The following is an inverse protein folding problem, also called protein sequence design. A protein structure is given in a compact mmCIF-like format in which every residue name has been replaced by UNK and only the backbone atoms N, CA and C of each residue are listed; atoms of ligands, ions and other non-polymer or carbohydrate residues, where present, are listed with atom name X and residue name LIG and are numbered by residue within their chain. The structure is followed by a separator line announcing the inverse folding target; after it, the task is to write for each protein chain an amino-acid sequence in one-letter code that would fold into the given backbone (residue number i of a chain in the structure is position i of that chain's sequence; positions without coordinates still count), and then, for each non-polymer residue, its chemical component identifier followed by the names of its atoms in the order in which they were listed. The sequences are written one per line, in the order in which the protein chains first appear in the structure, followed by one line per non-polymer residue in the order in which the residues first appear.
data_IF_993939887359
#
_entry.id   IF_993939887359
#
_cell.length_a   1.000
_cell.length_b   1.000
_cell.length_c   1.000
_cell.angle_alpha   90.00
_cell.angle_beta   90.00
_cell.angle_gamma   90.00
#
_symmetry.space_group_name_H-M   'P 1'
#
loop_
_entity.id
_entity.type
_entity.pdbx_description
1 polymer ?
#
# COMPACT_ATOMS: atom_id res chain seq x y z
N UNK A 1 11.03 -0.10 -12.16
CA UNK A 1 12.21 -0.54 -12.50
C UNK A 1 11.78 -1.92 -13.67
N UNK A 2 10.42 -2.25 -13.80
CA UNK A 2 10.13 -3.67 -14.12
C UNK A 2 10.44 -3.40 -15.87
N UNK A 3 9.81 -2.41 -16.34
CA UNK A 3 10.04 -2.34 -17.58
C UNK A 3 11.38 -2.01 -18.09
N UNK A 4 12.20 -1.25 -17.47
CA UNK A 4 13.36 -1.71 -17.67
C UNK A 4 14.22 -2.86 -17.70
N UNK A 5 14.08 -3.73 -16.62
CA UNK A 5 14.41 -5.17 -17.05
C UNK A 5 14.06 -5.77 -17.84
N UNK A 6 12.80 -5.38 -18.19
CA UNK A 6 12.02 -6.23 -19.54
C UNK A 6 12.86 -5.85 -20.78
N UNK A 7 13.20 -4.88 -20.93
CA UNK A 7 13.90 -3.89 -22.29
C UNK A 7 15.33 -4.48 -22.29
N UNK A 8 16.24 -4.99 -21.06
CA UNK A 8 17.66 -5.86 -20.96
C UNK A 8 17.65 -7.04 -20.97
N UNK A 9 16.25 -7.60 -20.56
CA UNK A 9 15.69 -9.14 -21.35
C UNK A 9 15.63 -9.68 -22.64
N UNK A 10 15.08 -8.91 -22.94
CA UNK A 10 14.77 -8.89 -24.63
C UNK A 10 16.45 -8.54 -25.43
N UNK A 11 17.57 -7.47 -25.11
CA UNK A 11 18.26 -7.53 -25.72
C UNK A 11 19.45 -8.24 -25.16
N UNK A 12 19.43 -8.85 -23.85
CA UNK A 12 20.53 -10.23 -23.26
C UNK A 12 19.78 -11.41 -23.87
N UNK A 13 18.52 -11.86 -24.56
CA UNK A 13 17.83 -12.79 -25.27
C UNK A 13 18.27 -12.61 -26.11
N UNK A 14 18.30 -11.57 -26.99
CA UNK A 14 18.82 -11.71 -28.56
C UNK A 14 20.49 -11.86 -28.61
N UNK A 15 21.42 -11.47 -27.57
CA UNK A 15 22.99 -11.57 -27.52
C UNK A 15 23.26 -12.94 -27.36
N UNK A 16 22.67 -13.55 -26.88
CA UNK A 16 22.57 -15.13 -26.75
C UNK A 16 22.28 -16.12 -28.04
N UNK A 17 21.68 -15.51 -28.65
CA UNK A 17 20.95 -15.71 -29.94
C UNK A 17 22.36 -15.66 -31.16
N UNK A 18 22.48 -14.71 -30.95
CA UNK A 18 23.77 -13.36 -31.66
C UNK A 18 25.15 -14.33 -31.42
N UNK A 19 25.47 -14.90 -30.09
CA UNK A 19 26.68 -15.77 -29.68
C UNK A 19 26.23 -17.27 -30.05
N UNK A 20 24.96 -18.02 -30.53
CA UNK A 20 25.59 -18.97 -31.09
C UNK A 20 25.23 -19.34 -32.26
N UNK A 21 25.38 -18.37 -33.40
CA UNK A 21 25.30 -18.43 -34.27
C UNK A 21 26.63 -17.83 -34.99
N UNK A 22 27.31 -17.01 -33.94
CA UNK A 22 28.89 -17.07 -34.71
C UNK A 22 29.74 -18.56 -35.14
N UNK A 23 30.48 -17.62 -36.46
CA UNK A 23 31.06 -18.80 -36.90
C UNK A 23 32.30 -18.54 -35.99
N UNK A 24 32.94 -19.71 -36.05
CA UNK A 24 34.31 -20.19 -35.22
C UNK A 24 35.38 -20.52 -36.14
N UNK A 25 35.27 -20.85 -37.54
CA UNK A 25 35.92 -21.24 -38.29
C UNK A 25 36.53 -20.89 -38.76
N UNK A 26 37.61 -20.72 -39.44
CA UNK A 26 38.04 -20.18 -40.65
C UNK A 26 39.33 -20.97 -41.74
N UNK A 27 38.95 -20.42 -43.25
CA UNK A 27 39.70 -21.30 -44.49
C UNK A 27 41.42 -21.41 -44.17
N UNK A 28 41.24 -22.36 -44.57
CA UNK A 28 42.81 -22.81 -44.69
C UNK A 28 43.11 -23.16 -45.98
N UNK A 29 44.53 -23.02 -46.28
CA UNK A 29 44.99 -22.87 -47.64
C UNK A 29 44.94 -23.72 -48.70
N UNK A 30 44.71 -24.95 -47.78
CA UNK A 30 44.25 -26.25 -48.63
C UNK A 30 43.06 -26.39 -48.27
N UNK A 31 42.15 -25.62 -48.52
CA UNK A 31 40.47 -25.93 -48.86
C UNK A 31 39.52 -26.43 -47.53
N UNK A 32 40.51 -26.68 -46.60
CA UNK A 32 39.35 -26.97 -45.01
C UNK A 32 38.81 -25.91 -44.35
N UNK A 33 38.20 -26.40 -43.54
CA UNK A 33 38.15 -25.25 -42.89
C UNK A 33 38.56 -25.72 -41.17
N UNK A 34 38.93 -24.60 -40.33
CA UNK A 34 40.10 -24.96 -38.66
C UNK A 34 39.21 -24.38 -38.12
N UNK A 35 38.57 -25.04 -36.65
CA UNK A 35 38.55 -23.31 -35.52
C UNK A 35 39.12 -23.15 -34.84
N UNK A 36 39.19 -21.81 -35.06
CA UNK A 36 40.42 -20.49 -34.05
C UNK A 36 39.81 -20.73 -33.30
N UNK A 37 40.84 -20.78 -32.17
CA UNK A 37 40.67 -20.33 -31.45
C UNK A 37 40.10 -19.46 -30.28
N UNK A 38 40.99 -18.31 -30.92
CA UNK A 38 40.39 -17.01 -30.61
C UNK A 38 39.27 -16.82 -30.57
N UNK A 39 38.41 -17.24 -32.16
CA UNK A 39 37.27 -17.15 -32.54
C UNK A 39 36.19 -17.84 -31.49
N UNK A 40 36.33 -18.95 -31.10
CA UNK A 40 35.61 -19.73 -29.71
C UNK A 40 35.82 -19.17 -28.49
N UNK A 41 37.21 -18.37 -28.04
CA UNK A 41 37.12 -17.73 -27.02
C UNK A 41 36.24 -16.94 -27.02
N UNK A 42 35.99 -16.07 -28.32
CA UNK A 42 34.91 -15.21 -28.57
C UNK A 42 34.01 -14.94 -28.28
N UNK A 43 33.17 -16.48 -28.94
CA UNK A 43 32.09 -16.61 -28.71
C UNK A 43 31.66 -17.05 -27.29
N UNK A 44 32.58 -17.64 -26.61
CA UNK A 44 32.34 -18.38 -25.22
C UNK A 44 32.22 -17.03 -24.01
N UNK A 45 33.32 -15.88 -24.14
CA UNK A 45 32.70 -14.90 -23.65
C UNK A 45 31.98 -13.94 -24.02
N UNK A 46 31.37 -14.03 -24.98
CA UNK A 46 30.12 -13.32 -25.26
C UNK A 46 28.82 -13.99 -24.79
N UNK A 47 28.49 -15.53 -24.81
CA UNK A 47 28.07 -15.97 -24.39
C UNK A 47 28.05 -15.72 -22.65
N UNK A 48 28.63 -15.85 -21.91
CA UNK A 48 28.80 -15.73 -20.88
C UNK A 48 28.14 -14.17 -20.47
N UNK A 49 28.76 -13.30 -20.91
CA UNK A 49 28.49 -11.80 -21.00
C UNK A 49 26.79 -11.60 -20.66
N UNK A 50 26.19 -12.31 -22.21
CA UNK A 50 24.95 -12.17 -22.65
C UNK A 50 23.86 -12.98 -21.05
N UNK A 51 24.45 -13.95 -20.81
CA UNK A 51 24.24 -14.83 -19.67
C UNK A 51 23.64 -14.11 -18.15
N UNK A 52 25.38 -13.50 -18.29
CA UNK A 52 24.86 -12.77 -16.95
C UNK A 52 24.36 -11.58 -16.74
N UNK A 53 23.86 -10.87 -18.07
CA UNK A 53 22.89 -9.85 -17.85
C UNK A 53 21.15 -10.19 -18.33
N UNK A 54 20.87 -11.48 -19.03
CA UNK A 54 19.83 -11.94 -18.63
C UNK A 54 19.30 -12.37 -17.51
N UNK A 55 20.14 -13.25 -16.72
CA UNK A 55 20.14 -13.45 -15.15
C UNK A 55 19.68 -11.76 -14.44
N UNK A 56 21.11 -11.61 -14.73
CA UNK A 56 20.51 -9.74 -13.88
C UNK A 56 19.28 -9.47 -14.16
N UNK A 57 18.81 -9.34 -15.45
CA UNK A 57 17.35 -8.56 -15.77
C UNK A 57 15.99 -9.50 -15.53
N UNK A 58 16.48 -10.61 -15.31
CA UNK A 58 15.44 -11.55 -14.49
C UNK A 58 14.89 -11.20 -13.52
N UNK A 59 16.08 -11.44 -12.57
CA UNK A 59 16.10 -10.51 -11.57
C UNK A 59 15.42 -9.38 -10.73
N UNK A 60 15.73 -8.26 -11.63
CA UNK A 60 14.86 -6.70 -12.07
C UNK A 60 13.30 -6.71 -12.22
N UNK A 61 13.11 -8.21 -12.90
CA UNK A 61 11.93 -8.03 -13.68
C UNK A 61 11.14 -8.83 -12.72
N UNK A 62 11.66 -9.83 -11.41
CA UNK A 62 10.96 -10.58 -10.73
C UNK A 62 10.85 -9.55 -9.43
N UNK A 63 11.73 -8.96 -8.56
CA UNK A 63 12.11 -8.24 -7.69
C UNK A 63 12.05 -6.35 -7.83
N UNK A 64 12.15 -6.57 -9.20
CA UNK A 64 11.57 -4.70 -9.73
C UNK A 64 10.09 -4.44 -9.99
N UNK A 65 9.15 -5.44 -9.20
CA UNK A 65 7.96 -5.16 -8.84
C UNK A 65 7.81 -3.76 -7.97
N UNK A 66 6.66 -2.27 -8.58
CA UNK A 66 6.20 -2.11 -7.29
C UNK A 66 5.69 -3.18 -6.11
N UNK A 67 6.56 -3.27 -5.09
CA UNK A 67 5.35 -3.72 -4.14
C UNK A 67 4.74 -2.46 -3.86
N UNK A 68 3.48 -2.47 -4.43
CA UNK A 68 2.69 -1.56 -3.54
C UNK A 68 2.59 -2.10 -2.30
N UNK A 69 3.13 -0.89 -0.96
CA UNK A 69 2.94 -1.52 0.53
C UNK A 69 1.85 -1.40 0.88
N UNK A 70 0.93 -1.15 -0.60
CA UNK A 70 -1.37 -1.42 0.20
C UNK A 70 -1.13 -2.32 0.27
N UNK A 71 -0.27 -3.54 1.58
CA UNK A 71 -0.77 -4.57 1.73
C UNK A 71 -0.54 -3.91 3.11
N UNK A 72 -2.13 -4.07 3.66
CA UNK A 72 -2.06 -4.11 5.31
C UNK A 72 -1.37 -5.44 6.06
N UNK A 73 0.24 -4.90 5.90
CA UNK A 73 0.87 -6.23 6.90
C UNK A 73 0.68 -4.96 8.08
N UNK A 74 -0.80 -5.39 8.77
CA UNK A 74 -1.18 -4.90 10.41
C UNK A 74 0.24 -5.86 11.30
N UNK A 75 1.46 -5.31 11.47
CA UNK A 75 2.16 -5.84 12.74
C UNK A 75 0.64 -5.40 13.12
N UNK A 76 0.75 -6.29 14.09
CA UNK A 76 -0.37 -6.47 15.63
C UNK A 76 0.09 -5.91 16.43
N UNK A 77 1.31 -4.81 16.12
CA UNK A 77 2.13 -4.68 17.51
C UNK A 77 2.03 -2.82 17.04
N UNK A 78 1.72 -2.49 18.88
CA UNK A 78 1.85 -1.07 19.39
C UNK A 78 3.14 -0.80 20.41
N UNK A 79 3.35 0.70 20.38
CA UNK A 79 4.16 0.73 21.40
C UNK A 79 3.02 0.78 22.61
N UNK A 80 3.91 0.24 24.05
CA UNK A 80 3.52 0.54 24.82
C UNK A 80 3.35 2.08 25.34
N UNK A 81 2.38 2.51 25.59
CA UNK A 81 2.21 4.01 26.50
C UNK A 81 2.60 4.42 27.44
N UNK A 82 3.47 3.28 28.07
CA UNK A 82 4.22 3.87 29.71
C UNK A 82 5.44 3.46 29.72
N UNK A 83 6.03 2.93 28.89
CA UNK A 83 7.58 2.52 28.49
C UNK A 83 7.89 2.24 27.25
N UNK A 84 7.20 2.63 25.98
CA UNK A 84 7.69 2.48 24.86
C UNK A 84 7.56 1.45 24.24
N UNK A 85 7.71 0.43 25.01
CA UNK A 85 8.11 -1.02 23.73
C UNK A 85 7.16 -1.40 23.13
N UNK A 86 7.29 -2.69 22.72
CA UNK A 86 6.80 -3.05 21.59
C UNK A 86 5.61 -4.22 22.29
N UNK A 87 4.30 -4.22 22.39
CA UNK A 87 3.15 -4.91 22.53
C UNK A 87 2.16 -5.32 21.59
N UNK A 88 1.70 -6.32 21.61
CA UNK A 88 0.53 -6.85 21.02
C UNK A 88 -0.71 -5.67 21.09
N UNK A 89 -1.25 -5.11 20.14
CA UNK A 89 -2.51 -4.47 20.32
C UNK A 89 -3.32 -4.08 21.05
N UNK A 90 -3.53 -6.10 21.24
CA UNK A 90 -4.96 -7.11 22.34
C UNK A 90 -4.59 -6.89 23.79
N UNK A 91 -3.16 -6.39 23.96
CA UNK A 91 -2.77 -6.55 25.46
C UNK A 91 -3.32 -5.83 26.32
N UNK A 92 -3.81 -6.67 27.26
CA UNK A 92 -4.42 -5.76 28.61
C UNK A 92 -3.29 -5.22 29.58
N UNK A 93 -2.51 -6.17 29.59
CA UNK A 93 -0.76 -5.74 30.52
C UNK A 93 0.27 -5.86 29.60
N UNK A 94 1.01 -4.62 29.60
CA UNK A 94 2.01 -4.76 29.29
C UNK A 94 3.41 -5.82 29.44
N UNK A 95 3.93 -6.54 28.94
CA UNK A 95 5.06 -7.26 29.40
C UNK A 95 6.11 -7.23 29.72
N UNK A 96 6.50 -6.15 29.82
CA UNK A 96 7.46 -5.53 29.90
C UNK A 96 7.10 -4.33 31.15
N UNK A 97 6.55 -3.78 31.56
CA UNK A 97 6.56 -2.76 32.48
C UNK A 97 5.25 -3.20 33.02
N UNK A 98 4.51 -4.20 32.96
CA UNK A 98 3.52 -4.75 33.83
C UNK A 98 1.76 -3.53 33.76
N UNK A 99 2.04 -2.68 33.15
CA UNK A 99 1.23 -1.55 33.82
C UNK A 99 -0.56 -1.79 32.50
N UNK A 100 -1.31 -1.82 33.17
CA UNK A 100 -3.03 -2.03 31.89
C UNK A 100 -2.72 -1.05 31.43
N UNK A 101 -2.80 -1.43 29.89
CA UNK A 101 -2.56 -0.37 28.55
C UNK A 101 -4.14 -0.30 27.92
N UNK A 102 -5.20 -1.12 28.36
CA UNK A 102 -6.31 -0.79 27.66
C UNK A 102 -6.87 0.42 27.24
N UNK A 103 -6.83 1.05 28.50
CA UNK A 103 -7.56 2.71 28.77
C UNK A 103 -6.63 3.78 27.35
N UNK A 104 -5.71 3.63 28.08
CA UNK A 104 -4.50 4.23 27.26
C UNK A 104 -4.45 4.53 25.77
N UNK A 105 -4.29 2.89 25.70
CA UNK A 105 -4.15 2.46 24.03
C UNK A 105 -5.82 3.03 23.37
N UNK A 106 -7.25 2.57 24.00
CA UNK A 106 -8.48 3.09 23.24
C UNK A 106 -8.42 4.62 23.34
N UNK A 107 -7.80 5.29 24.25
CA UNK A 107 -7.56 7.08 24.39
C UNK A 107 -6.90 7.86 22.88
N UNK A 108 -5.35 6.84 23.27
CA UNK A 108 -4.75 7.19 22.02
C UNK A 108 -4.95 7.04 20.52
N UNK A 109 -6.07 6.01 20.67
CA UNK A 109 -6.68 5.10 18.99
C UNK A 109 -7.58 6.13 19.26
N UNK A 110 -8.31 6.66 19.89
CA UNK A 110 -9.40 7.37 19.06
C UNK A 110 -8.65 8.75 19.38
N UNK A 111 -7.67 9.39 19.84
CA UNK A 111 -7.26 10.77 19.52
C UNK A 111 -6.01 10.94 18.00
N UNK A 112 -6.38 9.78 17.50
CA UNK A 112 -5.40 9.13 15.96
C UNK A 112 -6.82 8.70 15.24
N UNK A 113 -7.63 8.51 15.44
CA UNK A 113 -8.74 8.57 14.61
C UNK A 113 -9.09 9.47 13.40
N UNK A 114 -9.19 8.80 12.03
CA UNK A 114 -9.27 9.98 10.70
C UNK A 114 -10.36 9.44 10.32
N UNK A 115 -11.12 10.87 9.99
CA UNK A 115 -12.24 10.31 9.07
C UNK A 115 -11.94 9.29 7.64
N UNK A 116 -11.16 9.79 6.96
CA UNK A 116 -10.73 9.50 5.71
C UNK A 116 -10.51 7.89 5.82
N UNK A 117 -9.90 7.28 6.69
CA UNK A 117 -9.59 5.73 7.05
C UNK A 117 -10.37 5.58 6.81
N UNK A 118 -12.00 5.79 7.27
CA UNK A 118 -13.25 4.74 7.56
C UNK A 118 -13.72 4.30 5.76
N UNK A 119 -13.72 3.39 5.39
CA UNK A 119 -13.87 3.25 4.05
C UNK A 119 -15.03 3.21 3.44
N UNK A 120 -15.66 4.56 1.99
CA UNK A 120 -16.79 4.90 1.99
C UNK A 120 -17.85 3.74 1.63
N UNK A 121 -17.84 2.81 1.81
CA UNK A 121 -19.01 1.06 1.54
C UNK A 121 -19.17 1.43 2.87
N UNK A 122 -18.96 1.66 4.11
CA UNK A 122 -19.29 1.37 5.33
C UNK A 122 -20.31 2.14 5.41
N UNK A 123 -20.73 3.07 4.84
CA UNK A 123 -21.35 4.16 4.50
C UNK A 123 -22.94 4.06 4.27
N UNK A 124 -22.73 3.49 3.14
CA UNK A 124 -24.06 2.81 2.06
C UNK A 124 -24.37 1.51 1.85
N UNK A 125 -25.73 0.63 1.37
CA UNK A 125 -25.90 -0.41 1.40
C UNK A 125 -26.23 -0.24 -0.24
N UNK A 126 -26.47 -1.26 -1.28
CA UNK A 126 -26.42 -0.80 -2.50
C UNK A 126 -28.13 -1.95 -2.34
N UNK A 127 -29.08 -1.37 -2.96
CA UNK A 127 -30.50 -1.51 -3.54
C UNK A 127 -30.87 -1.92 -4.48
N UNK A 128 -32.13 -2.92 -5.07
CA UNK A 128 -32.32 -2.70 -6.20
C UNK A 128 -32.87 -1.47 -6.98
N UNK A 129 -33.53 -0.58 -6.21
CA UNK A 129 -33.61 0.65 -6.40
C UNK A 129 -33.33 1.73 -6.72
N UNK A 130 -31.69 1.36 -6.26
CA UNK A 130 -30.85 2.96 -5.60
C UNK A 130 -29.63 2.25 -4.70
N UNK A 131 -29.40 3.64 -4.31
CA UNK A 131 -28.26 3.71 -3.05
C UNK A 131 -28.89 3.96 -1.48
N UNK A 132 -28.87 3.34 -0.61
CA UNK A 132 -29.50 3.79 0.55
C UNK A 132 -27.97 4.16 1.97
N UNK A 133 -28.08 5.38 2.23
CA UNK A 133 -27.43 6.11 3.44
C UNK A 133 -27.75 5.04 4.56
N UNK A 134 -26.83 4.62 5.19
CA UNK A 134 -26.84 4.01 6.48
C UNK A 134 -26.82 5.56 7.18
N UNK A 135 -27.81 5.97 8.14
CA UNK A 135 -27.89 7.13 8.81
C UNK A 135 -27.07 6.55 10.23
N UNK A 136 -27.43 5.66 10.64
CA UNK A 136 -26.97 5.62 12.16
C UNK A 136 -25.33 5.01 12.13
N UNK A 137 -24.75 4.81 10.63
CA UNK A 137 -22.95 4.95 10.68
C UNK A 137 -22.55 6.23 10.71
N UNK A 138 -23.75 7.27 10.21
CA UNK A 138 -23.18 8.25 9.85
C UNK A 138 -23.05 8.78 11.23
N UNK A 139 -23.80 8.93 12.11
CA UNK A 139 -23.78 8.94 13.72
C UNK A 139 -22.87 8.38 14.81
N UNK A 140 -22.84 7.14 14.36
CA UNK A 140 -21.17 6.28 14.88
C UNK A 140 -19.84 7.53 14.41
N UNK A 141 -20.04 8.11 13.19
CA UNK A 141 -18.66 8.62 12.97
C UNK A 141 -18.42 9.76 13.42
N UNK A 142 -19.75 10.96 14.00
CA UNK A 142 -19.77 11.91 14.15
C UNK A 142 -19.57 11.66 16.52
N UNK A 143 -20.46 10.62 16.81
CA UNK A 143 -20.28 10.29 18.01
C UNK A 143 -18.62 10.19 17.97
N UNK A 144 -17.78 9.38 17.65
CA UNK A 144 -16.48 8.92 17.56
C UNK A 144 -15.55 10.41 17.29
N UNK A 145 -16.02 11.34 16.48
CA UNK A 145 -15.22 12.50 16.61
C UNK A 145 -15.22 13.33 18.03
N UNK A 146 -16.66 13.34 18.11
CA UNK A 146 -16.78 13.75 19.40
C UNK A 146 -16.13 13.55 20.27
N UNK A 147 -15.97 12.21 21.03
CA UNK A 147 -15.49 11.25 22.01
C UNK A 147 -14.14 11.67 21.94
N UNK A 148 -13.22 12.07 20.47
CA UNK A 148 -12.05 11.45 20.29
C UNK A 148 -11.24 13.56 20.45
N UNK A 149 -12.37 14.16 21.22
CA UNK A 149 -12.40 15.23 20.94
C UNK A 149 -13.16 16.59 22.48
N UNK A 150 -13.25 15.91 23.07
CA UNK A 150 -14.18 15.96 24.57
C UNK A 150 -13.35 17.66 24.66
N UNK A 151 -12.90 18.07 24.61
CA UNK A 151 -12.07 19.56 24.68
C UNK A 151 -12.42 20.17 24.00
N UNK A 152 -12.62 20.14 22.88
CA UNK A 152 -13.46 21.18 21.44
C UNK A 152 -14.89 20.95 21.93
N UNK A 153 -15.07 22.29 21.48
CA UNK A 153 -17.06 22.61 20.79
C UNK A 153 -16.82 21.84 19.04
N UNK A 154 -18.24 21.43 19.12
CA UNK A 154 -18.75 21.09 17.75
C UNK A 154 -18.16 21.96 16.60
N UNK A 155 -17.91 23.49 15.92
CA UNK A 155 -17.67 24.28 15.55
C UNK A 155 -15.96 24.02 15.24
N UNK A 156 -15.57 23.94 16.25
CA UNK A 156 -14.18 23.58 16.41
C UNK A 156 -13.84 22.17 15.53
N UNK A 157 -14.53 20.97 15.96
CA UNK A 157 -14.23 19.57 15.40
C UNK A 157 -14.87 19.71 13.61
N UNK A 158 -15.94 20.62 13.91
CA UNK A 158 -16.31 20.62 12.28
C UNK A 158 -15.31 21.00 11.20
N UNK A 159 -14.75 22.18 12.03
CA UNK A 159 -13.17 22.91 11.42
C UNK A 159 -11.82 22.17 11.21
N UNK A 160 -12.13 21.36 12.33
CA UNK A 160 -10.32 20.75 12.34
C UNK A 160 -10.76 19.04 11.46
N UNK A 161 -11.80 18.36 11.25
CA UNK A 161 -11.96 17.66 9.99
C UNK A 161 -12.64 17.75 8.71
N UNK A 162 -12.79 19.05 8.74
CA UNK A 162 -13.28 19.51 7.37
C UNK A 162 -12.58 19.07 5.64
N UNK A 163 -11.04 18.68 6.34
CA UNK A 163 -10.55 18.44 5.15
C UNK A 163 -10.37 16.69 4.58
N UNK A 164 -10.60 15.80 5.63
CA UNK A 164 -10.77 14.91 6.07
C UNK A 164 -11.99 14.03 5.71
N UNK A 165 -13.08 14.47 6.11
CA UNK A 165 -14.83 14.66 5.83
C UNK A 165 -14.83 14.97 4.35
N UNK A 166 -14.46 15.95 3.61
CA UNK A 166 -14.60 16.17 2.45
C UNK A 166 -13.99 15.06 1.41
N UNK A 167 -12.78 14.81 1.62
CA UNK A 167 -11.73 13.19 1.39
C UNK A 167 -13.02 12.35 1.02
N UNK A 168 -13.59 12.06 2.47
CA UNK A 168 -14.58 10.72 2.36
C UNK A 168 -15.56 10.83 1.47
N UNK A 169 -16.07 12.03 1.66
CA UNK A 169 -17.65 12.56 1.12
C UNK A 169 -17.62 12.65 -0.05
N UNK A 170 -16.41 13.02 -1.06
CA UNK A 170 -15.73 13.00 -2.25
C UNK A 170 -15.50 10.71 -2.77
N UNK A 171 -14.97 10.48 -2.28
CA UNK A 171 -14.95 8.61 -2.10
C UNK A 171 -16.27 8.16 -2.06
N UNK A 172 -17.90 8.97 -1.92
CA UNK A 172 -18.93 8.28 -1.76
C UNK A 172 -19.99 8.45 -3.06
N UNK A 173 -20.77 7.19 -3.70
CA UNK A 173 -21.51 7.96 -4.71
C UNK A 173 -22.04 8.87 -4.21
N UNK A 174 -21.97 9.83 -6.11
CA UNK A 174 -23.09 10.80 -5.90
C UNK A 174 -24.06 11.05 -5.68
N UNK A 175 -24.86 10.25 -6.01
CA UNK A 175 -26.46 10.09 -5.32
C UNK A 175 -26.29 10.83 -3.91
N UNK A 176 -25.33 9.92 -3.11
CA UNK A 176 -25.97 10.48 -1.44
C UNK A 176 -24.93 11.23 -0.61
N UNK A 177 -23.68 12.13 -1.73
CA UNK A 177 -23.44 13.10 -1.01
C UNK A 177 -23.45 14.10 -0.28
N UNK A 178 -24.69 14.95 -0.96
CA UNK A 178 -25.58 15.95 -0.43
C UNK A 178 -25.86 15.27 1.44
N UNK A 179 -26.48 14.23 1.27
CA UNK A 179 -27.48 13.12 1.96
C UNK A 179 -26.11 13.18 3.26
N UNK A 180 -25.28 12.73 3.27
CA UNK A 180 -23.74 12.25 4.00
C UNK A 180 -23.41 13.72 4.99
N UNK A 181 -23.29 14.30 4.12
CA UNK A 181 -22.83 15.31 4.40
C UNK A 181 -23.99 16.44 5.99
N UNK A 182 -25.29 16.36 5.18
CA UNK A 182 -26.37 17.08 6.07
C UNK A 182 -26.35 16.32 7.55
N UNK A 183 -26.68 14.67 7.30
CA UNK A 183 -26.47 13.96 7.96
C UNK A 183 -25.34 13.99 8.86
N UNK A 184 -24.25 14.15 8.54
CA UNK A 184 -22.86 14.48 9.32
C UNK A 184 -23.05 16.16 10.38
N UNK A 185 -23.58 16.85 9.37
CA UNK A 185 -23.66 18.21 10.75
C UNK A 185 -24.75 17.89 11.77
N UNK A 186 -25.68 17.87 11.11
CA UNK A 186 -26.79 17.08 12.19
C UNK A 186 -26.65 16.46 12.95
N UNK A 187 -25.62 15.43 13.27
CA UNK A 187 -25.29 14.66 13.99
C UNK A 187 -23.89 15.07 14.88
N UNK A 188 -23.13 16.04 14.56
CA UNK A 188 -22.10 16.63 14.39
C UNK A 188 -22.71 17.91 15.95
N UNK A 189 -23.65 18.63 15.38
CA UNK A 189 -24.19 19.89 16.00
C UNK A 189 -25.37 19.68 17.17
N UNK A 190 -26.21 18.26 16.73
CA UNK A 190 -27.49 17.71 17.32
C UNK A 190 -27.31 16.51 18.12
N UNK A 191 -26.11 16.11 19.23
CA UNK A 191 -25.91 15.67 20.08
C UNK A 191 -25.70 16.58 21.26
N UNK A 192 -26.88 16.77 21.84
CA UNK A 192 -26.67 17.32 24.05
C UNK A 192 -26.35 16.01 24.04
N UNK A 193 -24.93 16.24 24.87
CA UNK A 193 -25.12 14.74 25.94
C UNK A 193 -26.05 14.94 26.64
N UNK A 194 -26.64 13.90 26.89
CA UNK A 194 -26.79 13.89 28.17
C UNK A 194 -26.03 12.91 29.34
N UNK A 195 -25.75 13.51 30.47
CA UNK A 195 -24.65 13.02 31.84
C UNK A 195 -25.16 12.18 31.93
#
# INVERSE_FOLDING_TARGET
MKNFGIFLLVVGVLAVFASFNMDVSVATGYGGRVNNIGLMAQRENLLLISCFIVLCSLLLVIFGGKRSLNGDSKSNQIKCPFCAEQINVEAIKCKHCGSDVQEKTKEITLKKFKPSSVPPEFFYKRRKDGIELIDDRVKELSETLIKANIDKDTQEIELHYQSEIESLNKGLPKAIRKQFHERYIHWLHGIEFNE
#
